data_IF_263142489288
#
_entry.id   IF_263142489288
#
_cell.length_a   1.000
_cell.length_b   1.000
_cell.length_c   1.000
_cell.angle_alpha   90.00
_cell.angle_beta   90.00
_cell.angle_gamma   90.00
#
_symmetry.space_group_name_H-M   'P 1'
#
loop_
_entity.id
_entity.type
_entity.pdbx_description
1 polymer ?
#
# COMPACT_ATOMS: atom_id res chain seq x y z
N UNK A 1 2.59 53.43 -6.85
CA UNK A 1 2.26 52.40 -7.22
C UNK A 1 3.70 51.08 -7.18
N UNK A 2 4.88 51.42 -8.09
CA UNK A 2 5.86 50.85 -8.16
C UNK A 2 6.44 49.60 -6.90
N UNK A 3 6.65 50.49 -5.88
CA UNK A 3 6.84 49.90 -4.54
C UNK A 3 5.93 49.05 -3.93
N UNK A 4 4.68 49.15 -4.35
CA UNK A 4 3.86 48.27 -3.89
C UNK A 4 4.00 46.63 -4.94
N UNK A 5 3.89 46.86 -5.42
CA UNK A 5 4.41 45.75 -6.39
C UNK A 5 6.04 44.94 -6.67
N UNK A 6 6.95 45.64 -6.28
CA UNK A 6 7.82 45.29 -5.62
C UNK A 6 7.61 44.42 -4.62
N UNK A 7 7.36 45.09 -3.61
CA UNK A 7 7.08 44.25 -2.47
C UNK A 7 5.87 42.75 -2.46
N UNK A 8 5.05 42.91 -3.20
CA UNK A 8 3.72 41.90 -3.76
C UNK A 8 4.96 40.88 -4.17
N UNK A 9 5.76 41.46 -5.29
CA UNK A 9 6.47 40.45 -5.86
C UNK A 9 7.44 39.45 -4.87
N UNK A 10 8.20 40.20 -3.73
CA UNK A 10 8.98 39.85 -2.88
C UNK A 10 8.24 39.09 -1.96
N UNK A 11 7.35 39.04 -1.29
CA UNK A 11 6.06 38.11 -0.98
C UNK A 11 6.23 36.84 -1.37
N UNK A 12 5.74 36.89 -3.09
CA UNK A 12 4.83 35.80 -3.95
C UNK A 12 6.31 35.07 -3.82
N UNK A 13 7.74 35.17 -4.42
CA UNK A 13 9.02 34.40 -4.00
C UNK A 13 8.95 33.93 -2.80
N UNK A 14 9.20 34.83 -1.55
CA UNK A 14 9.16 34.20 -0.40
C UNK A 14 7.98 32.89 -0.13
N UNK A 15 6.43 33.29 -0.36
CA UNK A 15 5.65 32.32 -0.24
C UNK A 15 6.11 30.85 -1.06
N UNK A 16 6.25 31.22 -2.46
CA UNK A 16 6.57 30.24 -3.19
C UNK A 16 7.97 29.17 -2.50
N UNK A 17 9.04 30.04 -1.94
CA UNK A 17 9.98 29.53 -1.87
C UNK A 17 9.59 28.42 -0.49
N UNK A 18 9.05 28.91 0.17
CA UNK A 18 8.18 28.35 1.63
C UNK A 18 8.02 27.11 1.01
N UNK A 19 6.70 27.58 0.17
CA UNK A 19 5.97 25.88 -0.35
C UNK A 19 6.57 24.93 -0.58
N UNK A 20 7.77 24.96 -1.16
CA UNK A 20 8.67 24.42 -2.05
C UNK A 20 9.52 23.56 -0.89
N UNK A 21 10.07 24.27 0.38
CA UNK A 21 10.71 23.71 1.45
C UNK A 21 9.71 22.90 2.26
N UNK A 22 8.39 23.27 2.46
CA UNK A 22 6.95 22.73 3.33
C UNK A 22 6.57 21.32 2.06
N UNK A 23 7.25 21.29 1.00
CA UNK A 23 6.38 20.65 -0.14
C UNK A 23 6.21 19.32 0.21
N UNK A 24 8.15 18.68 0.82
CA UNK A 24 8.30 16.96 1.13
C UNK A 24 7.61 17.02 2.15
N UNK A 25 7.31 17.95 3.31
CA UNK A 25 6.90 17.42 4.83
C UNK A 25 5.76 17.01 4.95
N UNK A 26 5.18 18.34 3.71
CA UNK A 26 3.23 17.77 3.48
C UNK A 26 2.88 16.97 3.30
N UNK A 27 3.63 16.56 1.57
CA UNK A 27 3.53 15.07 0.70
C UNK A 27 3.59 14.02 1.90
N UNK A 28 4.94 13.63 2.57
CA UNK A 28 5.18 12.50 3.12
C UNK A 28 4.29 12.61 4.45
N UNK A 29 3.46 13.52 5.05
CA UNK A 29 2.42 13.54 6.04
C UNK A 29 1.07 12.83 4.89
N UNK A 30 0.61 13.63 4.06
CA UNK A 30 -0.45 12.94 3.27
C UNK A 30 -0.49 11.46 2.63
N UNK A 31 0.83 11.05 2.45
CA UNK A 31 1.30 9.89 1.89
C UNK A 31 1.09 8.70 2.93
N UNK A 32 2.29 9.04 4.02
CA UNK A 32 1.56 8.69 5.44
C UNK A 32 0.24 8.42 5.79
N UNK A 33 -0.46 9.00 5.77
CA UNK A 33 -1.67 8.90 6.01
C UNK A 33 -2.74 8.27 5.13
N UNK A 34 -2.35 8.19 3.68
CA UNK A 34 -3.82 7.75 2.61
C UNK A 34 -3.02 5.84 3.38
N UNK A 35 -1.68 5.74 3.02
CA UNK A 35 -1.21 4.19 3.68
C UNK A 35 -1.43 3.94 5.17
N UNK A 36 -1.65 4.90 5.99
CA UNK A 36 -2.34 4.29 6.93
C UNK A 36 -3.43 4.06 7.18
N UNK A 37 -4.34 4.73 6.45
CA UNK A 37 -5.83 3.81 6.07
C UNK A 37 -6.18 2.39 5.99
N UNK A 38 -5.40 2.07 4.78
CA UNK A 38 -5.31 0.85 3.95
C UNK A 38 -4.86 -0.10 5.19
N UNK A 39 -3.86 0.01 5.77
CA UNK A 39 -3.46 -0.66 6.73
C UNK A 39 -4.28 -0.86 8.24
N UNK A 40 -4.67 0.05 8.29
CA UNK A 40 -5.80 0.46 9.73
C UNK A 40 -6.86 -0.19 9.44
N UNK A 41 -7.26 -0.64 8.25
CA UNK A 41 -8.11 -1.49 7.54
C UNK A 41 -8.55 -2.65 7.35
N UNK A 42 -6.79 -3.16 6.87
CA UNK A 42 -6.43 -4.47 7.47
C UNK A 42 -6.08 -5.09 8.86
N UNK A 43 -5.72 -4.31 9.56
CA UNK A 43 -5.48 -4.36 10.52
C UNK A 43 -6.40 -4.73 11.91
N UNK A 44 -7.82 -3.94 11.50
CA UNK A 44 -9.24 -4.16 11.98
C UNK A 44 -9.50 -5.31 11.87
N UNK A 45 -9.86 -5.87 10.24
CA UNK A 45 -9.99 -7.09 9.71
C UNK A 45 -9.09 -8.10 10.61
N UNK A 46 -8.36 -8.36 10.50
CA UNK A 46 -7.07 -9.37 11.15
C UNK A 46 -7.75 -9.50 12.52
N UNK A 47 -7.90 -8.37 13.48
CA UNK A 47 -7.86 -8.26 14.67
C UNK A 47 -9.26 -8.76 14.77
N UNK A 48 -10.49 -8.95 14.48
CA UNK A 48 -11.79 -9.16 14.68
C UNK A 48 -11.43 -10.72 14.13
N UNK A 49 -10.77 -11.19 13.48
CA UNK A 49 -10.54 -12.40 12.63
C UNK A 49 -10.59 -13.67 13.92
N UNK A 50 -11.11 -14.71 14.07
CA UNK A 50 -10.83 -16.20 14.83
C UNK A 50 -9.73 -16.93 14.34
N UNK A 51 -9.18 -17.31 15.44
CA UNK A 51 -8.09 -18.13 15.16
C UNK A 51 -8.51 -19.29 13.99
N UNK A 52 -9.36 -19.96 13.84
CA UNK A 52 -9.38 -21.17 13.31
C UNK A 52 -9.57 -20.56 11.82
N UNK A 53 -10.29 -19.30 11.60
CA UNK A 53 -10.30 -18.26 10.06
C UNK A 53 -8.71 -18.32 9.50
N UNK A 54 -8.53 -17.40 10.83
CA UNK A 54 -6.77 -17.24 10.37
C UNK A 54 -6.09 -18.62 10.31
N UNK A 55 -6.19 -19.80 10.57
CA UNK A 55 -5.36 -20.92 10.70
C UNK A 55 -5.97 -21.39 9.27
N UNK A 56 -7.09 -21.86 8.62
CA UNK A 56 -7.21 -21.80 7.82
C UNK A 56 -6.81 -21.08 6.39
N UNK A 57 -6.95 -20.05 6.44
CA UNK A 57 -6.13 -19.14 5.44
C UNK A 57 -4.38 -19.10 5.53
N UNK A 58 -4.30 -19.57 6.56
CA UNK A 58 -2.42 -19.57 6.11
C UNK A 58 -2.39 -20.90 5.72
N UNK A 59 -3.19 -22.19 6.23
CA UNK A 59 -3.09 -23.47 5.01
C UNK A 59 -3.34 -23.27 4.05
N UNK A 60 -4.59 -22.94 3.55
CA UNK A 60 -4.48 -22.69 2.23
C UNK A 60 -3.15 -21.82 1.33
N UNK A 61 -2.88 -20.60 2.00
CA UNK A 61 -1.98 -20.02 1.58
C UNK A 61 -0.33 -20.86 1.50
N UNK A 62 -0.44 -21.41 1.86
CA UNK A 62 1.02 -23.01 2.23
C UNK A 62 0.84 -23.71 0.77
N UNK A 63 -0.49 -23.90 1.11
CA UNK A 63 -0.92 -25.23 -0.25
C UNK A 63 -0.60 -24.35 -0.90
N UNK A 64 -0.99 -23.34 -1.13
CA UNK A 64 -0.86 -22.61 -2.63
C UNK A 64 0.59 -22.59 -3.23
N UNK A 65 1.42 -22.20 -2.55
CA UNK A 65 2.94 -22.12 -2.42
C UNK A 65 3.39 -22.96 -3.07
N UNK A 66 2.83 -24.59 -2.46
CA UNK A 66 3.90 -26.44 -2.20
C UNK A 66 3.52 -26.33 -3.57
N UNK A 67 2.11 -26.09 -4.40
CA UNK A 67 1.82 -26.39 -5.66
C UNK A 67 2.19 -25.53 -6.72
N UNK A 68 2.50 -24.34 -6.12
CA UNK A 68 2.86 -23.03 -7.55
C UNK A 68 4.19 -23.73 -7.35
N UNK A 69 4.97 -24.11 -6.62
CA UNK A 69 6.51 -25.03 -6.47
C UNK A 69 6.99 -26.09 -7.56
N UNK A 70 5.45 -26.74 -7.24
CA UNK A 70 5.61 -27.84 -8.11
C UNK A 70 5.46 -27.65 -9.87
N UNK A 71 4.74 -26.62 -9.68
CA UNK A 71 5.22 -25.86 -11.21
C UNK A 71 6.57 -25.45 -12.04
N UNK A 72 7.23 -26.74 -12.64
CA UNK A 72 8.20 -26.46 -13.20
C UNK A 72 8.27 -25.10 -14.33
N UNK A 73 7.03 -25.30 -15.32
CA UNK A 73 7.25 -24.59 -16.20
C UNK A 73 5.49 -23.30 -16.25
N UNK A 74 6.00 -22.08 -16.87
CA UNK A 74 5.25 -21.23 -17.01
C UNK A 74 4.18 -20.69 -15.65
N UNK A 75 5.04 -20.91 -14.28
CA UNK A 75 4.71 -20.55 -12.38
C UNK A 75 4.51 -18.60 -13.23
N UNK A 76 4.68 -17.97 -13.92
CA UNK A 76 4.75 -16.77 -13.69
C UNK A 76 3.67 -16.17 -14.65
N UNK A 77 2.63 -17.55 -15.41
CA UNK A 77 1.76 -17.20 -16.69
C UNK A 77 0.58 -17.95 -15.67
N UNK A 78 -0.44 -17.07 -15.15
CA UNK A 78 -1.27 -17.55 -14.44
C UNK A 78 -2.77 -17.93 -15.44
N UNK A 79 -3.30 -18.77 -15.66
CA UNK A 79 -4.50 -18.62 -16.16
C UNK A 79 -5.54 -18.15 -15.52
N UNK A 80 -7.29 -17.91 -16.35
CA UNK A 80 -7.88 -16.98 -15.67
C UNK A 80 -8.52 -17.57 -14.29
N UNK A 81 -8.11 -18.66 -13.70
CA UNK A 81 -9.10 -19.42 -12.86
C UNK A 81 -7.56 -19.42 -11.87
N UNK A 82 -6.57 -19.58 -12.20
CA UNK A 82 -5.38 -19.68 -11.27
C UNK A 82 -5.28 -18.30 -10.46
N UNK A 83 -5.56 -17.33 -11.48
CA UNK A 83 -5.69 -15.77 -10.86
C UNK A 83 -6.96 -15.50 -10.12
N UNK A 84 -7.61 -15.98 -10.27
CA UNK A 84 -9.38 -16.03 -9.16
C UNK A 84 -8.54 -16.53 -8.16
N UNK A 85 -8.25 -17.96 -7.85
CA UNK A 85 -7.92 -18.37 -6.87
C UNK A 85 -7.01 -17.50 -6.34
N UNK A 86 -5.73 -17.53 -6.61
CA UNK A 86 -4.96 -16.64 -6.14
C UNK A 86 -5.25 -15.27 -5.73
N UNK A 87 -6.23 -14.21 -6.37
CA UNK A 87 -6.67 -13.23 -5.49
C UNK A 87 -7.77 -13.18 -4.37
N UNK A 88 -8.48 -14.76 -4.08
CA UNK A 88 -8.81 -15.26 -3.16
C UNK A 88 -8.14 -15.33 -1.93
N UNK A 89 -6.75 -15.63 -1.55
CA UNK A 89 -5.95 -16.05 -1.09
C UNK A 89 -5.88 -14.35 -0.39
N UNK A 90 -5.58 -14.81 0.83
CA UNK A 90 -5.01 -13.86 1.98
C UNK A 90 -5.88 -12.13 1.70
N UNK A 91 -7.12 -12.20 1.34
CA UNK A 91 -7.86 -10.93 1.03
C UNK A 91 -8.92 -10.95 1.74
N UNK A 92 -8.11 -10.07 2.96
CA UNK A 92 -8.94 -10.52 4.67
C UNK A 92 -10.50 -9.15 3.96
N UNK A 93 -9.81 -8.13 3.61
CA UNK A 93 -11.24 -6.97 3.54
C UNK A 93 -11.64 -6.81 1.95
N UNK A 94 -11.37 -7.76 1.16
CA UNK A 94 -12.29 -8.01 -0.08
C UNK A 94 -11.28 -6.63 -1.27
N UNK A 95 -10.22 -6.37 -0.67
CA UNK A 95 -9.98 -5.19 -1.30
C UNK A 95 -8.81 -5.70 -1.80
N UNK A 96 -8.10 -6.55 -2.10
CA UNK A 96 -6.74 -7.29 -2.24
C UNK A 96 -5.93 -7.07 -1.39
N UNK A 97 -5.68 -6.45 -0.44
CA UNK A 97 -4.76 -6.30 0.52
C UNK A 97 -4.35 -7.78 1.47
N UNK A 98 -3.32 -8.00 1.14
CA UNK A 98 -2.88 -8.89 1.77
C UNK A 98 -1.81 -8.73 3.18
N UNK A 99 -1.48 -7.84 3.15
CA UNK A 99 -0.70 -7.30 4.28
C UNK A 99 0.19 -6.03 4.23
N UNK A 100 0.61 -5.79 4.98
CA UNK A 100 1.55 -4.52 4.76
C UNK A 100 3.21 -5.04 5.47
N UNK A 101 4.11 -3.91 4.59
CA UNK A 101 5.66 -4.28 4.78
C UNK A 101 6.13 -2.86 6.11
N UNK A 102 6.80 -2.96 6.67
CA UNK A 102 7.25 -2.35 7.40
C UNK A 102 8.80 -1.93 6.98
N UNK A 103 9.84 -0.66 7.06
CA UNK A 103 10.76 -1.14 6.74
C UNK A 103 11.34 0.15 7.70
N UNK A 104 11.70 -0.48 9.44
CA UNK A 104 11.87 1.05 10.30
C UNK A 104 13.16 2.20 10.19
N UNK A 105 13.88 1.22 9.54
CA UNK A 105 15.17 2.81 8.93
C UNK A 105 14.81 3.37 7.61
N UNK A 106 13.85 3.31 7.30
CA UNK A 106 13.22 4.65 5.96
C UNK A 106 11.66 5.19 6.51
N UNK A 107 11.20 4.36 8.06
CA UNK A 107 10.05 4.91 8.88
C UNK A 107 9.22 4.69 7.61
N UNK A 108 8.53 4.04 6.88
CA UNK A 108 7.64 3.56 6.04
C UNK A 108 7.14 2.07 5.95
N UNK A 109 5.92 2.45 5.88
CA UNK A 109 5.09 0.86 5.91
C UNK A 109 3.94 1.05 4.65
N UNK A 110 3.85 0.48 3.86
CA UNK A 110 3.34 -0.11 2.89
C UNK A 110 2.55 -1.26 2.81
N UNK A 111 1.28 -1.42 2.56
CA UNK A 111 0.37 -2.20 2.08
C UNK A 111 1.12 -2.98 0.95
N UNK A 112 0.39 -3.90 1.14
CA UNK A 112 0.36 -4.95 -0.18
C UNK A 112 -0.18 -5.53 -0.57
N UNK A 113 -0.38 -5.45 -2.24
CA UNK A 113 -1.78 -5.83 -2.67
C UNK A 113 -1.31 -7.07 -3.89
N UNK A 114 -2.33 -7.86 -3.96
CA UNK A 114 -2.14 -8.76 -4.92
C UNK A 114 -2.40 -8.13 -6.21
N UNK A 115 -0.94 -8.66 -7.32
CA UNK A 115 -0.60 -8.57 -8.21
C UNK A 115 0.23 -7.11 -8.56
N UNK A 116 0.53 -6.87 -9.57
CA UNK A 116 1.29 -5.50 -9.62
C UNK A 116 0.56 -4.82 -10.67
N UNK A 117 -0.78 -4.54 -11.03
CA UNK A 117 -1.52 -3.85 -11.92
C UNK A 117 -1.13 -2.33 -11.49
N UNK A 118 -0.95 -1.45 -12.57
CA UNK A 118 -1.36 0.29 -12.36
C UNK A 118 -2.56 0.08 -11.92
N UNK A 119 -3.30 0.29 -10.42
CA UNK A 119 -4.62 0.81 -10.36
C UNK A 119 -4.17 2.66 -9.73
#
# INVERSE_FOLDING_TARGET
MRKKLTTVLLLLVMFTGLSLLLYPTVSDYWNSYHQSRAIAAYTEGVSQMDAAEYGSMMEDAEAYNSRLLEKKENRYRLTEAEEEEYNSLLDVTGTGIMGYVEIPKLKMSLPIYHGTEDT
#
